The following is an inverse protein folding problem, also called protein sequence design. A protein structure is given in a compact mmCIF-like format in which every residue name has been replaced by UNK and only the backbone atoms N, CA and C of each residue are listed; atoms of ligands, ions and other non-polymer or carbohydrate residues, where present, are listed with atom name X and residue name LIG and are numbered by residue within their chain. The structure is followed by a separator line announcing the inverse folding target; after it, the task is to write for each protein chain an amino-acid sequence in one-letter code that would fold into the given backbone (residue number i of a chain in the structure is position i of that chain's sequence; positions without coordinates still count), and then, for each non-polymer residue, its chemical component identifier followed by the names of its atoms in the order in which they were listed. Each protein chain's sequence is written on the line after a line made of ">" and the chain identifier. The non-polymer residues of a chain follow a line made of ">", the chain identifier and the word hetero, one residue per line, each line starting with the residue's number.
data_IF_232802605575
#
_entry.id   IF_232802605575
#
_cell.length_a   1.000
_cell.length_b   1.000
_cell.length_c   1.000
_cell.angle_alpha   90.00
_cell.angle_beta   90.00
_cell.angle_gamma   90.00
#
_symmetry.space_group_name_H-M   'P 1'
#
loop_
_entity.id
_entity.type
_entity.pdbx_description
1 polymer ?
#
# COMPACT_ATOMS: atom_id res chain seq x y z
N UNK A 1 16.44 -5.60 -10.17
CA UNK A 1 15.23 -5.93 -9.94
C UNK A 1 14.36 -6.69 -8.32
N UNK A 2 13.86 -6.37 -7.80
CA UNK A 2 13.31 -6.84 -6.78
C UNK A 2 11.37 -7.36 -6.53
N UNK A 3 11.61 -8.22 -5.73
CA UNK A 3 10.05 -8.99 -5.74
C UNK A 3 9.05 -8.07 -4.56
N UNK A 4 8.42 -7.90 -5.06
CA UNK A 4 7.49 -6.60 -4.02
C UNK A 4 6.24 -7.32 -3.64
N UNK A 5 5.55 -8.73 -4.47
CA UNK A 5 5.06 -9.73 -3.56
C UNK A 5 4.75 -11.10 -4.71
N UNK A 6 4.53 -11.75 -3.77
CA UNK A 6 4.84 -13.40 -4.46
C UNK A 6 3.52 -14.36 -3.71
N UNK A 7 2.78 -14.65 -5.15
CA UNK A 7 1.55 -15.64 -4.45
C UNK A 7 1.54 -16.92 -5.18
N UNK A 8 1.54 -18.35 -4.34
CA UNK A 8 1.79 -19.63 -5.06
C UNK A 8 1.14 -19.98 -5.73
N UNK A 9 -0.19 -19.57 -5.73
CA UNK A 9 -1.00 -19.95 -6.68
C UNK A 9 -2.24 -19.16 -6.97
N UNK A 10 -2.47 -18.63 -7.95
CA UNK A 10 -3.61 -17.86 -8.29
C UNK A 10 -4.12 -18.60 -9.76
N UNK A 11 -5.40 -17.94 -9.81
CA UNK A 11 -6.18 -18.63 -11.16
C UNK A 11 -6.41 -17.45 -12.15
N UNK A 12 -6.20 -17.72 -13.45
CA UNK A 12 -6.21 -17.34 -14.79
C UNK A 12 -7.77 -17.52 -15.11
N UNK A 13 -8.77 -16.35 -15.51
CA UNK A 13 -9.96 -16.30 -16.28
C UNK A 13 -10.00 -15.51 -17.52
N UNK A 14 -10.63 -16.19 -19.07
CA UNK A 14 -10.81 -15.68 -19.73
C UNK A 14 -12.24 -15.00 -19.61
N UNK A 15 -11.83 -13.39 -20.02
CA UNK A 15 -13.08 -12.76 -20.20
C UNK A 15 -13.74 -12.25 -21.10
N UNK A 16 -15.08 -11.88 -21.22
CA UNK A 16 -16.08 -11.14 -22.43
C UNK A 16 -15.35 -9.62 -22.36
N UNK A 17 -15.24 -9.58 -23.57
CA UNK A 17 -14.55 -7.71 -23.87
C UNK A 17 -15.97 -7.08 -23.66
N UNK A 18 -15.02 -5.84 -22.61
CA UNK A 18 -16.01 -4.77 -22.22
C UNK A 18 -17.24 -4.91 -23.16
N UNK A 19 -18.24 -4.80 -23.03
CA UNK A 19 -19.37 -4.14 -23.78
C UNK A 19 -20.24 -2.89 -23.06
N UNK A 20 -20.25 -2.87 -21.56
CA UNK A 20 -20.73 -1.56 -21.29
C UNK A 20 -19.85 -1.02 -20.30
N UNK A 21 -20.00 0.09 -19.94
CA UNK A 21 -19.74 1.11 -18.76
C UNK A 21 -20.07 0.34 -17.45
N UNK A 22 -20.34 -0.67 -16.85
CA UNK A 22 -20.29 -1.38 -15.82
C UNK A 22 -18.91 -1.91 -14.98
N UNK A 23 -17.79 -1.64 -15.74
CA UNK A 23 -16.55 -1.92 -15.34
C UNK A 23 -16.60 -3.75 -15.31
N UNK A 24 -15.64 -4.51 -14.72
CA UNK A 24 -15.70 -6.19 -14.87
C UNK A 24 -16.22 -6.70 -13.69
N UNK A 25 -16.97 -7.61 -13.90
CA UNK A 25 -17.79 -8.52 -12.83
C UNK A 25 -17.26 -9.72 -12.82
N UNK A 26 -17.10 -10.49 -11.85
CA UNK A 26 -16.46 -11.97 -11.69
C UNK A 26 -17.46 -12.92 -12.13
N UNK A 27 -19.12 -12.26 -11.48
CA UNK A 27 -20.27 -13.23 -12.16
C UNK A 27 -20.12 -13.63 -13.80
N UNK A 28 -19.82 -12.90 -14.14
CA UNK A 28 -20.01 -13.15 -16.00
C UNK A 28 -18.75 -13.99 -16.06
N UNK A 29 -17.79 -14.49 -15.52
CA UNK A 29 -16.57 -15.29 -15.68
C UNK A 29 -17.04 -16.63 -14.96
N UNK A 30 -16.60 -17.92 -15.60
CA UNK A 30 -16.51 -19.20 -15.53
C UNK A 30 -15.53 -19.50 -14.70
N UNK A 31 -15.80 -18.92 -13.23
CA UNK A 31 -15.16 -19.46 -11.97
C UNK A 31 -14.42 -20.49 -11.60
N UNK A 32 -15.58 -21.82 -12.04
CA UNK A 32 -15.55 -23.82 -12.31
C UNK A 32 -14.01 -23.58 -12.92
N UNK A 33 -13.96 -22.86 -13.77
CA UNK A 33 -13.28 -23.44 -15.09
C UNK A 33 -11.48 -22.76 -15.66
N UNK A 34 -11.07 -22.39 -14.72
CA UNK A 34 -9.71 -21.21 -15.02
C UNK A 34 -8.98 -22.05 -16.19
N UNK A 35 -8.85 -20.97 -16.66
CA UNK A 35 -7.99 -20.79 -18.24
C UNK A 35 -6.38 -21.89 -17.99
N UNK A 36 -5.97 -21.24 -16.81
CA UNK A 36 -4.51 -21.29 -16.50
C UNK A 36 -4.59 -21.58 -14.97
N UNK A 37 -3.61 -22.16 -14.03
CA UNK A 37 -3.19 -21.49 -12.80
C UNK A 37 -1.51 -21.77 -12.94
N UNK A 38 -1.57 -21.08 -11.62
CA UNK A 38 0.18 -20.74 -11.06
C UNK A 38 0.60 -19.94 -9.93
N UNK A 39 1.80 -19.70 -10.43
CA UNK A 39 2.87 -18.36 -9.72
C UNK A 39 2.41 -17.21 -9.91
N UNK A 40 2.12 -16.42 -9.05
CA UNK A 40 1.98 -14.58 -9.08
C UNK A 40 3.39 -14.01 -8.80
N UNK A 41 4.49 -13.47 -9.28
CA UNK A 41 5.48 -12.48 -8.99
C UNK A 41 5.07 -11.32 -9.45
N UNK A 42 5.70 -10.18 -8.15
CA UNK A 42 4.96 -8.80 -8.94
C UNK A 42 6.86 -7.88 -8.80
N UNK A 43 7.25 -8.00 -9.47
CA UNK A 43 9.08 -7.26 -10.06
C UNK A 43 8.57 -6.05 -10.02
N UNK A 44 9.60 -5.05 -9.21
CA UNK A 44 10.07 -4.23 -9.24
C UNK A 44 10.98 -4.33 -10.01
N UNK A 45 10.99 -2.92 -11.32
CA UNK A 45 12.27 -3.27 -12.35
C UNK A 45 13.13 -1.77 -12.19
N UNK A 46 14.40 -1.14 -11.80
CA UNK A 46 14.94 0.03 -11.55
C UNK A 46 14.80 0.16 -13.54
N UNK A 47 14.69 1.56 -13.92
CA UNK A 47 15.06 1.90 -15.70
C UNK A 47 16.47 2.36 -15.20
N UNK A 48 17.26 1.79 -16.03
CA UNK A 48 18.62 2.02 -16.14
C UNK A 48 18.53 3.54 -16.83
N UNK A 49 18.19 3.79 -17.30
CA UNK A 49 17.76 4.98 -18.11
C UNK A 49 17.95 6.63 -17.14
N UNK A 50 16.97 6.26 -16.22
CA UNK A 50 16.83 7.09 -15.33
C UNK A 50 17.28 6.64 -13.82
N UNK A 51 17.51 6.61 -12.97
CA UNK A 51 17.76 5.95 -12.08
C UNK A 51 16.56 6.28 -10.77
N UNK A 52 15.86 7.03 -11.41
CA UNK A 52 14.82 7.21 -10.13
C UNK A 52 13.53 7.13 -10.36
N UNK A 53 13.18 5.85 -11.86
CA UNK A 53 12.05 5.76 -12.73
C UNK A 53 12.39 4.19 -12.10
N UNK A 54 11.37 3.81 -11.53
CA UNK A 54 10.89 2.42 -11.02
C UNK A 54 9.93 2.06 -12.36
N UNK A 55 9.74 1.06 -12.65
CA UNK A 55 8.39 -0.03 -13.36
C UNK A 55 7.92 -1.26 -12.26
N UNK A 56 6.96 -1.41 -12.15
CA UNK A 56 6.45 -2.94 -11.80
C UNK A 56 5.76 -3.34 -12.77
N UNK A 57 6.22 -5.02 -12.97
CA UNK A 57 6.53 -6.39 -13.99
C UNK A 57 5.36 -7.12 -12.89
N UNK A 58 3.90 -7.83 -13.12
CA UNK A 58 3.78 -8.72 -12.97
C UNK A 58 3.77 -9.84 -13.98
N UNK A 59 4.45 -11.13 -13.37
CA UNK A 59 4.80 -12.13 -14.63
C UNK A 59 4.09 -13.34 -13.52
N UNK A 60 3.46 -14.21 -14.31
CA UNK A 60 3.07 -15.69 -14.16
C UNK A 60 3.44 -16.31 -14.51
N UNK A 61 3.72 -17.52 -13.59
CA UNK A 61 5.31 -18.18 -14.31
C UNK A 61 4.01 -19.91 -13.70
N UNK A 62 4.78 -20.56 -14.21
CA UNK A 62 4.50 -22.15 -14.26
C UNK A 62 4.95 -22.80 -12.85
N UNK A 63 3.52 -23.04 -11.63
CA UNK A 63 4.39 -23.34 -10.56
C UNK A 63 5.50 -24.56 -10.49
N UNK A 64 5.27 -25.46 -11.42
CA UNK A 64 5.72 -27.04 -11.89
C UNK A 64 7.42 -26.50 -12.90
N UNK A 65 7.56 -25.47 -13.58
CA UNK A 65 8.70 -25.55 -14.45
C UNK A 65 9.26 -24.45 -14.27
N UNK A 66 8.35 -23.08 -13.90
CA UNK A 66 8.89 -21.70 -13.63
C UNK A 66 9.06 -21.09 -14.83
N UNK A 67 8.04 -21.78 -15.83
CA UNK A 67 8.16 -21.31 -17.60
C UNK A 67 7.00 -19.84 -17.25
N UNK A 68 7.70 -18.82 -17.88
CA UNK A 68 6.87 -17.53 -17.99
C UNK A 68 5.71 -17.66 -18.70
N UNK A 69 4.09 -17.69 -18.16
CA UNK A 69 2.76 -18.03 -19.00
C UNK A 69 2.85 -16.38 -19.77
N UNK A 70 2.96 -15.51 -18.47
CA UNK A 70 2.34 -14.10 -19.27
C UNK A 70 3.15 -13.02 -18.94
N UNK A 71 2.95 -11.98 -19.13
CA UNK A 71 3.49 -10.77 -18.44
C UNK A 71 2.80 -9.54 -18.40
N UNK A 72 2.35 -9.00 -17.27
CA UNK A 72 1.50 -7.56 -17.14
C UNK A 72 2.28 -6.34 -16.89
N UNK A 73 2.61 -5.71 -17.52
CA UNK A 73 3.11 -4.30 -17.04
C UNK A 73 1.91 -3.33 -16.17
N UNK A 74 2.81 -3.35 -14.92
CA UNK A 74 1.97 -2.28 -14.09
C UNK A 74 1.73 -0.62 -14.48
N UNK A 75 0.80 -0.31 -14.90
CA UNK A 75 0.85 1.15 -15.37
C UNK A 75 0.28 2.27 -14.08
N UNK A 76 1.58 3.42 -13.70
CA UNK A 76 0.94 4.05 -12.87
C UNK A 76 -0.53 5.03 -12.97
N UNK A 77 -1.07 4.99 -14.14
CA UNK A 77 -2.05 5.51 -14.62
C UNK A 77 -3.50 4.62 -14.09
N UNK A 78 -3.30 3.26 -13.49
CA UNK A 78 -4.47 2.38 -12.86
C UNK A 78 -4.78 1.31 -13.95
N UNK A 79 -4.34 1.52 -15.25
CA UNK A 79 -4.90 0.67 -16.52
C UNK A 79 -4.15 -0.38 -16.62
N UNK A 80 -3.59 -1.17 -15.92
CA UNK A 80 -2.82 -2.07 -15.80
C UNK A 80 -3.68 -3.08 -15.12
N UNK A 81 -4.05 -3.09 -13.85
CA UNK A 81 -4.59 -3.63 -12.71
C UNK A 81 -6.14 -3.12 -12.35
N UNK A 82 -7.06 -3.53 -12.34
CA UNK A 82 -8.52 -2.83 -12.23
C UNK A 82 -8.99 -4.53 -11.28
N UNK A 83 -9.29 -3.64 -9.94
CA UNK A 83 -10.47 -4.77 -9.51
C UNK A 83 -11.65 -5.00 -9.77
N UNK A 84 -12.43 -5.80 -9.43
CA UNK A 84 -13.98 -6.33 -9.81
C UNK A 84 -14.42 -6.01 -8.78
N UNK A 85 -15.94 -5.37 -9.56
CA UNK A 85 -16.39 -4.74 -8.70
C UNK A 85 -17.51 -5.30 -7.71
N UNK A 86 -17.90 -6.60 -7.46
CA UNK A 86 -18.46 -7.53 -7.34
C UNK A 86 -17.92 -8.44 -6.46
N UNK A 87 -16.33 -8.36 -6.30
CA UNK A 87 -15.30 -9.20 -5.56
C UNK A 87 -14.28 -8.83 -5.36
N UNK A 88 -13.72 -8.51 -4.13
CA UNK A 88 -12.39 -8.39 -3.79
C UNK A 88 -11.21 -9.17 -4.19
N UNK A 89 -11.17 -10.57 -4.12
CA UNK A 89 -10.44 -11.98 -4.86
C UNK A 89 -10.03 -11.87 -6.36
N UNK A 90 -10.69 -11.12 -7.12
CA UNK A 90 -10.61 -11.36 -8.63
C UNK A 90 -10.59 -9.65 -9.14
N UNK A 91 -9.28 -9.54 -9.84
CA UNK A 91 -9.40 -8.27 -10.91
C UNK A 91 -8.57 -8.76 -12.26
N UNK A 92 -8.65 -7.62 -12.84
CA UNK A 92 -8.39 -7.73 -14.17
C UNK A 92 -6.92 -7.23 -14.43
N UNK A 93 -6.03 -8.22 -15.27
CA UNK A 93 -4.94 -7.58 -15.53
C UNK A 93 -4.82 -7.24 -17.03
N UNK A 94 -4.28 -6.62 -17.64
CA UNK A 94 -3.47 -6.52 -18.94
C UNK A 94 -2.31 -7.27 -19.29
N UNK A 95 -2.21 -8.15 -19.77
CA UNK A 95 -1.18 -8.93 -20.32
C UNK A 95 -0.81 -8.02 -21.39
N UNK A 96 0.85 -8.58 -21.69
CA UNK A 96 0.94 -8.02 -23.29
C UNK A 96 1.88 -9.46 -23.66
N UNK A 97 1.80 -9.05 -25.23
CA UNK A 97 2.86 -10.34 -25.78
C UNK A 97 2.84 -9.30 -27.11
N UNK A 98 4.19 -8.70 -26.77
CA UNK A 98 5.08 -8.18 -28.17
C UNK A 98 4.44 -7.31 -28.19
N UNK A 99 3.61 -6.99 -29.17
CA UNK A 99 3.41 -5.56 -29.36
C UNK A 99 1.52 -5.45 -29.28
N UNK A 100 1.15 -6.62 -29.20
CA UNK A 100 -0.16 -7.26 -28.54
C UNK A 100 -0.68 -7.01 -27.16
N UNK A 101 -1.98 -6.60 -26.61
CA UNK A 101 -2.18 -6.48 -25.53
C UNK A 101 -3.60 -7.27 -25.01
N UNK A 102 -3.95 -8.22 -24.14
CA UNK A 102 -5.15 -9.11 -23.66
C UNK A 102 -5.66 -8.81 -22.13
N UNK A 103 -6.64 -8.24 -22.12
CA UNK A 103 -7.40 -8.67 -20.60
C UNK A 103 -8.04 -9.49 -20.45
N UNK A 104 -7.46 -10.62 -19.03
CA UNK A 104 -7.45 -11.47 -18.59
C UNK A 104 -7.88 -11.02 -16.86
N UNK A 105 -8.84 -12.04 -16.17
CA UNK A 105 -8.98 -11.91 -15.11
C UNK A 105 -8.62 -13.02 -14.47
N UNK A 106 -7.72 -12.30 -13.14
CA UNK A 106 -6.57 -13.23 -12.46
C UNK A 106 -7.81 -13.24 -10.75
N UNK A 107 -7.69 -14.57 -10.45
CA UNK A 107 -8.30 -14.77 -8.98
C UNK A 107 -7.48 -15.37 -8.00
N UNK A 108 -7.51 -14.78 -6.64
CA UNK A 108 -6.61 -15.35 -5.60
C UNK A 108 -7.63 -16.34 -4.94
N UNK A 109 -6.90 -17.50 -4.35
CA UNK A 109 -7.97 -18.47 -3.70
C UNK A 109 -8.21 -17.55 -2.12
N UNK A 110 -7.69 -17.31 -1.76
CA UNK A 110 -7.65 -16.85 -0.62
C UNK A 110 -7.73 -15.04 -0.89
N UNK A 111 -9.03 -14.58 -0.18
CA UNK A 111 -8.92 -13.28 0.81
C UNK A 111 -8.32 -12.63 0.55
N UNK A 112 -7.18 -12.93 1.86
CA UNK A 112 -6.07 -12.27 2.62
C UNK A 112 -4.92 -12.04 1.26
N UNK A 113 -4.90 -12.75 0.81
CA UNK A 113 -3.75 -12.75 -0.28
C UNK A 113 -4.22 -11.95 -1.09
N UNK A 114 -5.27 -11.70 -1.67
CA UNK A 114 -5.72 -10.61 -2.74
C UNK A 114 -5.67 -9.45 -1.86
N UNK A 115 -6.16 -9.33 -0.90
CA UNK A 115 -5.83 -7.65 -0.28
C UNK A 115 -4.48 -7.44 0.04
N UNK A 116 -3.51 -8.35 0.20
CA UNK A 116 -2.15 -7.85 0.24
C UNK A 116 -1.82 -7.22 -0.82
N UNK A 117 -2.14 -8.38 -2.18
CA UNK A 117 -1.41 -7.98 -3.31
C UNK A 117 -1.81 -6.40 -3.60
N UNK A 118 -3.00 -6.44 -2.73
CA UNK A 118 -3.56 -4.94 -3.53
C UNK A 118 -2.92 -3.44 -2.90
N UNK A 119 -2.44 -4.27 -1.34
CA UNK A 119 -1.75 -3.06 -0.74
C UNK A 119 -0.34 -3.04 -1.37
N UNK A 120 0.20 -4.04 -1.75
CA UNK A 120 1.71 -4.09 -2.53
C UNK A 120 1.67 -2.85 -3.58
N UNK A 121 0.47 -3.32 -4.36
CA UNK A 121 0.47 -2.59 -5.38
C UNK A 121 0.11 -0.76 -5.43
N UNK A 122 -0.54 -1.05 -4.33
CA UNK A 122 -0.85 0.91 -4.03
C UNK A 122 0.62 1.22 -2.88
N UNK A 123 1.14 0.10 -2.62
CA UNK A 123 2.64 1.13 -2.00
C UNK A 123 3.56 1.06 -2.29
N UNK A 124 3.56 0.21 -3.65
CA UNK A 124 4.84 0.87 -4.80
C UNK A 124 4.11 1.85 -5.82
N UNK A 125 3.38 2.12 -5.59
CA UNK A 125 2.34 3.80 -6.57
C UNK A 125 2.69 4.91 -5.62
N UNK A 126 2.67 4.67 -4.12
CA UNK A 126 3.10 5.34 -3.39
C UNK A 126 4.72 5.86 -3.01
N UNK A 127 5.47 4.99 -3.14
CA UNK A 127 6.33 5.18 -3.30
C UNK A 127 7.75 5.56 -4.25
N UNK A 128 6.73 5.11 -5.85
CA UNK A 128 7.02 5.54 -6.81
C UNK A 128 7.02 7.19 -7.33
N UNK A 129 5.30 7.60 -6.54
CA UNK A 129 5.64 9.11 -6.74
C UNK A 129 5.99 10.05 -5.43
N UNK A 130 6.56 9.77 -4.76
CA UNK A 130 7.11 10.14 -3.66
C UNK A 130 8.58 10.35 -3.63
N UNK A 131 9.12 9.48 -4.34
CA UNK A 131 10.26 9.42 -5.04
C UNK A 131 10.65 10.78 -6.34
N UNK A 132 9.70 10.51 -7.16
CA UNK A 132 9.24 11.36 -8.09
C UNK A 132 8.67 12.66 -7.69
N UNK A 133 8.44 12.66 -6.47
CA UNK A 133 8.29 14.34 -5.74
C UNK A 133 9.63 14.99 -5.64
N UNK A 134 10.14 14.14 -4.54
CA UNK A 134 11.14 14.56 -4.10
C UNK A 134 13.08 14.56 -4.79
N UNK A 135 12.84 14.11 -5.69
CA UNK A 135 14.03 13.73 -7.01
C UNK A 135 13.83 14.96 -7.82
N UNK A 136 12.25 15.76 -7.54
CA UNK A 136 12.97 16.97 -8.22
C UNK A 136 11.86 18.57 -7.49
N UNK A 137 13.09 18.88 -6.31
CA UNK A 137 12.67 20.09 -5.48
C UNK A 137 12.44 21.28 -6.55
N UNK A 138 12.26 21.42 -7.80
CA UNK A 138 11.93 22.74 -8.74
C UNK A 138 10.61 22.68 -9.45
N UNK A 139 10.51 21.62 -9.21
CA UNK A 139 8.30 21.28 -9.70
C UNK A 139 8.00 21.48 -8.75
N UNK A 140 7.48 23.08 -8.39
CA UNK A 140 5.90 23.11 -7.31
C UNK A 140 5.10 23.66 -8.31
N UNK A 141 4.49 23.30 -9.07
CA UNK A 141 2.99 23.54 -9.15
C UNK A 141 2.08 22.66 -9.21
N UNK A 142 1.29 22.91 -7.70
CA UNK A 142 0.23 22.19 -7.25
C UNK A 142 -1.03 22.83 -7.99
N UNK A 143 -2.33 22.89 -8.53
CA UNK A 143 -3.33 23.31 -8.72
C UNK A 143 -4.31 23.15 -7.77
N UNK A 144 -4.33 23.61 -6.29
CA UNK A 144 -4.78 23.40 -5.16
C UNK A 144 -5.68 24.66 -5.67
N UNK A 145 -7.40 24.86 -6.21
CA UNK A 145 -8.41 25.51 -6.21
C UNK A 145 -8.63 25.82 -5.02
N UNK A 146 -7.81 27.21 -4.32
CA UNK A 146 -8.44 28.12 -3.73
C UNK A 146 -7.64 29.33 -3.16
N UNK A 147 -8.29 30.56 -3.23
CA UNK A 147 -7.38 31.91 -2.83
C UNK A 147 -6.76 31.80 -2.15
N UNK A 148 -5.42 32.61 -1.92
CA UNK A 148 -4.49 33.14 -1.41
C UNK A 148 -3.54 33.23 -1.10
N UNK A 149 -2.55 34.59 -1.53
CA UNK A 149 -0.89 34.79 -0.70
C UNK A 149 -0.03 34.13 -1.10
N UNK A 150 0.64 35.69 -1.66
CA UNK A 150 1.69 35.19 -2.31
C UNK A 150 3.06 35.21 -0.91
N UNK A 151 3.73 33.94 -0.51
CA UNK A 151 4.59 33.67 0.63
C UNK A 151 6.24 34.49 -0.22
N UNK A 152 6.13 35.14 0.65
CA UNK A 152 7.57 35.54 0.23
C UNK A 152 8.67 34.34 1.16
N UNK A 153 9.80 33.88 -0.05
CA UNK A 153 10.91 33.38 0.10
C UNK A 153 10.96 33.75 1.62
N UNK A 154 11.24 33.30 2.93
CA UNK A 154 12.31 34.07 4.00
C UNK A 154 13.24 32.46 4.12
N UNK A 155 14.36 33.73 3.31
CA UNK A 155 15.95 33.12 3.33
C UNK A 155 16.09 32.60 5.48
N UNK A 156 15.94 31.32 5.91
CA UNK A 156 16.40 31.57 7.32
C UNK A 156 17.83 30.87 7.95
N UNK A 157 18.55 30.94 6.39
CA UNK A 157 19.75 30.72 6.58
C UNK A 157 20.94 31.69 8.24
N UNK A 158 21.47 31.53 8.96
CA UNK A 158 21.63 32.11 10.17
C UNK A 158 23.32 32.95 8.86
N UNK A 159 23.34 34.64 9.76
CA UNK A 159 24.72 35.18 9.64
C UNK A 159 26.12 34.63 9.97
N UNK A 160 26.87 34.82 9.34
CA UNK A 160 28.59 34.10 9.39
C UNK A 160 28.86 34.95 11.36
N UNK A 161 28.46 34.19 12.13
CA UNK A 161 28.77 34.71 13.42
C UNK A 161 27.45 34.48 14.39
N UNK A 162 26.52 34.51 14.22
CA UNK A 162 25.62 33.70 15.08
C UNK A 162 25.05 32.33 16.07
N UNK A 163 25.97 32.06 17.50
CA UNK A 163 25.55 30.93 17.89
C UNK A 163 24.10 30.54 18.26
N UNK A 164 23.32 29.40 18.04
CA UNK A 164 22.17 29.57 18.51
C UNK A 164 22.79 28.68 19.60
N UNK A 165 22.06 29.29 20.72
CA UNK A 165 22.27 28.40 22.09
C UNK A 165 20.88 27.83 22.41
N UNK A 166 21.18 26.26 22.66
CA UNK A 166 20.20 25.57 22.82
C UNK A 166 20.06 24.93 23.99
N UNK A 167 18.81 25.48 24.86
CA UNK A 167 18.85 25.18 26.50
C UNK A 167 18.16 23.92 26.46
N UNK A 168 19.31 22.76 26.53
CA UNK A 168 18.73 21.32 26.55
C UNK A 168 18.29 21.59 28.16
N UNK A 169 17.12 21.32 28.19
CA UNK A 169 16.83 20.76 29.80
C UNK A 169 16.81 19.17 30.39
N UNK A 170 17.64 19.29 31.15
CA UNK A 170 18.33 18.24 31.72
C UNK A 170 16.85 17.22 32.38
N UNK A 171 16.58 16.29 31.34
CA UNK A 171 15.82 15.21 31.96
C UNK A 171 16.49 14.47 33.18
N UNK A 172 16.23 15.32 34.46
CA UNK A 172 16.71 14.45 35.42
C UNK A 172 15.83 13.35 36.28
N UNK A 173 16.31 12.01 35.79
CA UNK A 173 16.31 10.30 36.10
C UNK A 173 15.67 11.05 37.56
N UNK A 174 14.17 11.03 37.80
CA UNK A 174 13.75 10.70 38.98
C UNK A 174 13.62 9.30 39.30
N UNK A 175 15.12 8.67 40.00
CA UNK A 175 15.06 7.22 40.79
C UNK A 175 14.55 7.27 41.70
N UNK A 176 13.41 6.89 42.12
CA UNK A 176 12.88 6.43 43.54
C UNK A 176 12.72 4.62 44.01
N UNK A 177 13.41 4.33 44.61
CA UNK A 177 13.24 3.01 45.19
C UNK A 177 13.64 3.04 46.31
N UNK A 178 13.63 2.22 47.59
CA UNK A 178 13.09 1.91 48.24
C UNK A 178 13.09 1.97 49.96
N UNK A 179 11.91 1.75 50.70
CA UNK A 179 12.37 1.55 52.33
C UNK A 179 11.06 2.29 52.87
N UNK A 180 10.03 1.59 54.03
CA UNK A 180 9.91 0.57 54.28
C UNK A 180 8.70 0.61 55.54
N UNK A 181 8.28 -0.80 55.32
CA UNK A 181 7.54 -1.43 56.21
C UNK A 181 7.08 -0.78 57.49
N UNK A 182 5.34 -0.27 57.91
CA UNK A 182 5.25 -0.72 59.31
C UNK A 182 3.95 -0.64 59.39
N UNK A 183 3.20 -2.06 60.02
CA UNK A 183 1.91 -2.45 60.43
C UNK A 183 0.92 -1.62 60.68
N UNK A 184 -0.47 -1.58 60.92
CA UNK A 184 -1.49 -2.07 61.47
C UNK A 184 -2.37 -2.00 60.96
N UNK A 185 -3.56 -3.37 61.43
CA UNK A 185 -4.69 -4.06 61.03
C UNK A 185 -6.07 -2.86 61.09
N UNK A 186 -6.67 -3.56 59.94
CA UNK A 186 -8.36 -3.97 60.26
C UNK A 186 -8.80 -4.78 58.66
N UNK A 187 -8.97 -5.95 59.27
CA UNK A 187 -10.18 -6.76 58.61
C UNK A 187 -11.28 -6.16 57.56
N UNK A 188 -11.32 -7.23 56.04
CA UNK A 188 -12.04 -7.82 55.41
C UNK A 188 -12.52 -7.36 54.20
N UNK A 189 -12.63 -8.33 53.40
CA UNK A 189 -12.39 -8.35 51.64
C UNK A 189 -13.80 -7.94 51.61
N UNK A 190 -13.89 -7.17 50.22
CA UNK A 190 -14.83 -7.59 48.94
C UNK A 190 -15.12 -6.25 47.50
N UNK A 191 -14.64 -6.55 46.97
CA UNK A 191 -14.98 -5.99 45.28
C UNK A 191 -15.23 -4.47 45.33
N UNK A 192 -14.59 -3.76 44.92
CA UNK A 192 -14.05 -3.08 43.37
C UNK A 192 -15.35 -3.02 42.56
N UNK A 193 -15.34 -1.71 42.06
CA UNK A 193 -16.10 -0.86 40.84
C UNK A 193 -16.91 -0.25 41.48
N UNK A 194 -16.74 1.37 41.41
CA UNK A 194 -18.46 2.40 41.01
C UNK A 194 -18.75 2.12 39.65
N UNK A 195 -19.71 2.19 39.50
CA UNK A 195 -20.79 1.86 38.30
C UNK A 195 -20.61 3.03 37.53
N UNK A 196 -20.34 2.98 36.23
CA UNK A 196 -21.01 4.34 35.04
C UNK A 196 -22.14 4.38 35.04
N UNK A 197 -22.90 5.73 34.75
CA UNK A 197 -24.21 5.71 34.89
C UNK A 197 -24.48 5.69 33.58
N UNK A 198 -25.80 5.37 32.66
CA UNK A 198 -26.27 4.65 31.60
C UNK A 198 -26.57 6.04 31.05
N UNK A 199 -26.85 6.15 29.76
CA UNK A 199 -27.05 7.17 29.12
C UNK A 199 -28.47 7.34 28.74
N UNK A 200 -29.17 8.68 28.49
CA UNK A 200 -30.12 8.57 28.59
C UNK A 200 -30.81 9.13 27.24
N UNK A 201 -32.56 8.36 26.84
CA UNK A 201 -32.82 8.02 25.51
C UNK A 201 -34.36 8.65 26.11
N UNK A 202 -34.52 9.49 24.49
CA UNK A 202 -36.15 10.16 24.39
C UNK A 202 -37.55 9.46 25.39
#
# INVERSE_FOLDING_TARGET
>A
ESIIFISREVLIYQIPPLRSSKGYCASEWDVDKPLWRGRLRVLEIADDAAATRVRCELRLEDNSSGELFASAPYLLTGKGVEQVTDSSRFFVIRVVDGDRYAYLGMGFMERSEAFDFNIALQDFKRCVLYVQKHANPSAEIIPRSGPQKKEEVKDYSLKEGETITISLGVLTRRRRSPNTTSENAASNPGALLPFLPPPPSA
#
